data_IF_486604468836
#
_entry.id   IF_486604468836
#
_cell.length_a   1.000
_cell.length_b   1.000
_cell.length_c   1.000
_cell.angle_alpha   90.00
_cell.angle_beta   90.00
_cell.angle_gamma   90.00
#
_symmetry.space_group_name_H-M   'P 1'
#
loop_
_entity.id
_entity.type
_entity.pdbx_description
1 polymer ?
#
# COMPACT_ATOMS: atom_id res chain seq x y z
N UNK A 1 50.30 -24.24 -8.25
CA UNK A 1 49.03 -23.60 -8.74
C UNK A 1 47.98 -24.49 -9.26
N UNK A 2 47.37 -24.80 -8.18
CA UNK A 2 45.87 -26.26 -7.98
C UNK A 2 45.20 -25.11 -9.40
N UNK A 3 45.18 -25.77 -10.60
CA UNK A 3 43.77 -25.16 -11.40
C UNK A 3 42.68 -25.22 -11.03
N UNK A 4 41.71 -24.68 -11.02
CA UNK A 4 40.22 -25.06 -11.19
C UNK A 4 39.65 -26.14 -11.89
N UNK A 5 39.51 -27.40 -11.65
CA UNK A 5 38.38 -28.42 -12.24
C UNK A 5 37.69 -28.13 -13.32
N UNK A 6 37.42 -28.58 -14.09
CA UNK A 6 36.48 -28.04 -15.46
C UNK A 6 35.17 -28.84 -14.64
N UNK A 7 35.06 -29.81 -13.64
CA UNK A 7 33.60 -29.98 -12.88
C UNK A 7 33.37 -28.74 -12.34
N UNK A 8 34.30 -28.14 -11.27
CA UNK A 8 34.21 -27.36 -10.50
C UNK A 8 33.57 -26.32 -10.88
N UNK A 9 34.02 -25.40 -12.24
CA UNK A 9 33.53 -24.30 -13.22
C UNK A 9 32.02 -24.96 -13.69
N UNK A 10 32.18 -26.27 -13.79
CA UNK A 10 30.48 -26.35 -14.36
C UNK A 10 29.86 -26.46 -13.02
N UNK A 11 30.09 -26.83 -12.10
CA UNK A 11 28.99 -27.07 -10.63
C UNK A 11 28.75 -25.24 -10.34
N UNK A 12 29.74 -24.14 -10.32
CA UNK A 12 29.65 -22.58 -10.01
C UNK A 12 28.93 -21.90 -11.32
N UNK A 13 28.78 -22.60 -12.82
CA UNK A 13 27.98 -22.26 -13.54
C UNK A 13 26.13 -22.84 -13.29
N UNK A 14 26.27 -23.69 -12.54
CA UNK A 14 24.77 -24.03 -12.48
C UNK A 14 24.51 -23.47 -11.29
N UNK A 15 24.78 -23.22 -10.10
CA UNK A 15 24.60 -22.21 -9.31
C UNK A 15 24.06 -20.85 -9.09
N UNK A 16 24.80 -20.05 -10.02
CA UNK A 16 24.87 -19.11 -10.90
C UNK A 16 23.73 -18.61 -11.17
N UNK A 17 23.13 -19.49 -12.72
CA UNK A 17 22.18 -19.97 -13.19
C UNK A 17 21.17 -19.86 -12.01
N UNK A 18 21.08 -20.79 -11.31
CA UNK A 18 19.58 -21.20 -10.35
C UNK A 18 19.69 -19.81 -9.74
N UNK A 19 20.32 -19.23 -9.36
CA UNK A 19 20.37 -17.46 -8.41
C UNK A 19 19.63 -16.63 -9.43
N UNK A 20 20.01 -16.28 -10.64
CA UNK A 20 19.27 -15.82 -11.65
C UNK A 20 18.30 -15.68 -12.22
N UNK A 21 17.92 -17.34 -12.03
CA UNK A 21 16.60 -17.78 -12.30
C UNK A 21 15.18 -17.16 -11.28
N UNK A 22 15.87 -16.89 -9.90
CA UNK A 22 15.41 -16.90 -8.85
C UNK A 22 15.18 -15.56 -8.68
N UNK A 23 15.48 -15.04 -9.56
CA UNK A 23 15.17 -13.53 -9.76
C UNK A 23 14.06 -12.76 -11.48
N UNK A 24 13.88 -13.96 -11.69
CA UNK A 24 13.21 -13.75 -13.28
C UNK A 24 11.33 -14.46 -13.06
N UNK A 25 10.65 -13.71 -11.86
CA UNK A 25 9.25 -14.30 -11.91
C UNK A 25 8.84 -13.12 -10.81
N UNK A 26 8.02 -12.18 -11.70
CA UNK A 26 7.31 -11.24 -11.40
C UNK A 26 7.29 -9.86 -9.67
N UNK A 27 7.20 -8.77 -10.73
CA UNK A 27 7.02 -7.56 -9.63
C UNK A 27 5.43 -8.02 -9.36
N UNK A 28 5.03 -8.33 -8.30
CA UNK A 28 4.31 -8.04 -7.80
C UNK A 28 4.38 -8.97 -6.24
N UNK A 29 5.18 -7.79 -4.97
CA UNK A 29 4.90 -7.95 -3.74
C UNK A 29 4.66 -9.47 -3.29
N UNK A 30 5.98 -9.93 -2.88
CA UNK A 30 5.35 -11.14 -1.81
C UNK A 30 4.87 -10.59 -0.51
N UNK A 31 3.73 -10.03 -0.32
CA UNK A 31 2.75 -10.28 1.17
C UNK A 31 1.92 -11.69 1.00
N UNK A 32 1.73 -12.01 1.92
CA UNK A 32 0.40 -13.14 1.35
C UNK A 32 -0.65 -12.35 1.72
N UNK A 33 -1.59 -12.32 0.38
CA UNK A 33 -2.78 -11.55 0.72
C UNK A 33 -3.52 -12.00 1.36
N UNK A 34 -3.40 -12.56 2.69
CA UNK A 34 -3.98 -12.38 3.88
C UNK A 34 -5.26 -11.55 4.17
N UNK A 35 -5.87 -10.85 3.21
CA UNK A 35 -6.41 -9.78 3.11
C UNK A 35 -8.07 -10.01 2.71
N UNK A 36 -8.10 -11.06 2.06
CA UNK A 36 -9.33 -11.62 1.64
C UNK A 36 -10.51 -11.85 2.19
N UNK A 37 -10.79 -11.48 3.80
CA UNK A 37 -11.61 -12.25 4.37
C UNK A 37 -12.58 -10.99 4.99
N UNK A 38 -12.16 -9.85 5.34
CA UNK A 38 -12.76 -9.01 5.69
C UNK A 38 -13.37 -7.63 4.85
N UNK A 39 -14.08 -7.79 3.55
CA UNK A 39 -14.56 -6.67 2.78
C UNK A 39 -15.16 -5.34 3.66
N UNK A 40 -14.47 -4.54 3.78
CA UNK A 40 -14.55 -3.15 4.60
C UNK A 40 -16.14 -2.35 4.31
N UNK A 41 -16.17 -3.31 2.70
CA UNK A 41 -17.11 -2.11 2.14
C UNK A 41 -18.31 -1.76 3.09
N UNK A 42 -18.68 -3.00 4.15
CA UNK A 42 -19.91 -2.54 4.99
C UNK A 42 -19.55 -2.14 6.20
N UNK A 43 -18.26 -1.44 6.31
CA UNK A 43 -18.00 -0.34 7.50
C UNK A 43 -17.68 0.51 6.72
N UNK A 44 -17.50 0.57 5.40
CA UNK A 44 -17.58 1.93 5.00
C UNK A 44 -18.78 2.39 4.70
N UNK A 45 -19.84 1.40 3.85
CA UNK A 45 -21.13 2.37 3.72
C UNK A 45 -21.87 2.60 4.75
N UNK A 46 -21.71 1.94 6.22
CA UNK A 46 -21.86 2.65 7.47
C UNK A 46 -21.43 4.22 8.13
N UNK A 47 -20.10 3.74 7.89
CA UNK A 47 -19.23 5.42 7.88
C UNK A 47 -19.65 6.41 7.66
N UNK A 48 -20.10 6.52 6.17
CA UNK A 48 -20.47 7.36 5.26
C UNK A 48 -21.81 7.28 5.41
N UNK A 49 -22.76 6.26 5.68
CA UNK A 49 -24.30 6.65 6.13
C UNK A 49 -24.37 7.79 7.46
N UNK A 50 -23.05 7.06 8.42
CA UNK A 50 -23.29 7.81 9.23
C UNK A 50 -22.81 9.79 9.84
N UNK A 51 -21.77 9.89 8.74
CA UNK A 51 -21.19 10.95 8.64
C UNK A 51 -22.26 11.90 7.80
N UNK A 52 -23.08 11.72 6.46
CA UNK A 52 -23.71 11.91 6.11
C UNK A 52 -25.36 12.47 6.47
N UNK A 53 -25.83 11.55 7.62
CA UNK A 53 -26.53 11.50 8.69
C UNK A 53 -26.34 12.69 9.73
N UNK A 54 -24.79 13.03 10.49
CA UNK A 54 -24.20 13.62 11.14
C UNK A 54 -23.92 15.26 10.36
N UNK A 55 -24.64 15.19 9.53
CA UNK A 55 -24.31 16.62 8.49
C UNK A 55 -23.05 16.60 8.51
N UNK A 56 -22.17 15.89 8.16
CA UNK A 56 -20.71 16.33 7.67
C UNK A 56 -20.41 16.37 6.22
N UNK A 57 -19.49 16.90 5.78
CA UNK A 57 -20.04 17.17 3.89
C UNK A 57 -18.95 16.23 3.85
N UNK A 58 -19.18 15.32 3.01
CA UNK A 58 -18.19 14.04 2.21
C UNK A 58 -17.48 14.27 0.83
N UNK A 59 -16.48 14.67 0.75
CA UNK A 59 -15.73 14.89 -0.68
C UNK A 59 -15.50 13.61 -0.82
N UNK A 60 -15.00 13.76 -2.29
CA UNK A 60 -14.51 12.13 -3.52
C UNK A 60 -13.73 11.46 -2.84
N UNK A 61 -13.76 10.64 -2.14
CA UNK A 61 -12.78 9.90 -1.53
C UNK A 61 -11.25 10.35 -1.97
N UNK A 62 -9.87 10.10 -1.39
CA UNK A 62 -8.68 10.17 -1.57
C UNK A 62 -8.48 8.84 -2.63
N UNK A 63 -7.22 9.76 -3.12
CA UNK A 63 -6.80 8.55 -4.72
C UNK A 63 -5.32 7.81 -4.34
N UNK A 64 -4.78 6.75 -4.55
CA UNK A 64 -3.46 6.26 -4.16
C UNK A 64 -2.24 7.30 -3.84
N UNK A 65 -2.54 7.67 -5.11
CA UNK A 65 -1.22 9.29 -5.16
C UNK A 65 -1.33 9.67 -4.10
N UNK A 66 -2.26 10.19 -3.47
CA UNK A 66 -2.95 11.24 -2.60
C UNK A 66 -1.97 10.21 -0.98
N UNK A 67 -2.66 9.14 -0.54
CA UNK A 67 -2.35 8.56 0.52
C UNK A 67 -0.92 8.72 0.07
N UNK A 68 -0.07 8.06 -1.10
CA UNK A 68 1.31 7.72 -1.09
C UNK A 68 2.29 9.37 -0.86
N UNK A 69 1.39 10.28 -0.82
CA UNK A 69 1.95 11.40 -0.45
C UNK A 69 1.69 11.46 0.52
N UNK A 70 0.48 11.42 1.57
CA UNK A 70 0.23 11.60 2.80
C UNK A 70 1.10 11.01 3.79
N UNK A 71 1.64 9.89 3.22
CA UNK A 71 2.24 8.75 3.88
C UNK A 71 3.73 9.52 4.23
N UNK A 72 4.70 10.02 2.99
CA UNK A 72 5.65 10.25 3.04
C UNK A 72 5.71 11.29 3.49
N UNK A 73 4.82 13.02 3.86
CA UNK A 73 4.99 13.45 4.48
C UNK A 73 4.64 13.48 5.84
N UNK A 74 3.92 12.99 6.33
CA UNK A 74 3.91 12.35 7.78
C UNK A 74 4.38 11.16 8.56
N UNK A 75 5.64 10.31 7.20
CA UNK A 75 6.08 9.56 8.19
C UNK A 75 4.97 8.82 8.36
N UNK A 76 3.99 8.10 7.97
CA UNK A 76 3.17 6.70 8.97
C UNK A 76 2.60 6.23 7.26
N UNK A 77 2.66 4.90 7.19
CA UNK A 77 1.41 4.28 6.80
C UNK A 77 -0.05 4.20 7.03
N UNK A 78 -1.25 4.32 6.28
CA UNK A 78 -2.39 4.04 6.29
C UNK A 78 -2.40 2.40 6.18
N UNK A 79 -3.44 2.31 7.62
CA UNK A 79 -3.76 0.74 7.69
C UNK A 79 -4.98 0.54 6.63
N UNK A 80 -5.04 -0.69 5.79
CA UNK A 80 -5.68 -0.88 4.64
C UNK A 80 -7.11 -0.64 5.09
N UNK A 81 -7.73 -0.62 5.99
CA UNK A 81 -9.17 -0.39 6.68
C UNK A 81 -9.36 0.91 6.47
N UNK A 82 -8.17 2.10 7.42
CA UNK A 82 -8.60 3.38 7.20
C UNK A 82 -8.18 4.01 5.86
N UNK A 83 -7.51 3.34 4.90
CA UNK A 83 -7.56 3.82 3.33
C UNK A 83 -8.83 3.63 2.60
N UNK A 84 -9.38 2.23 2.96
CA UNK A 84 -10.63 1.90 2.32
C UNK A 84 -11.55 2.84 2.23
N UNK A 85 -11.73 3.14 3.92
CA UNK A 85 -12.92 4.16 4.49
C UNK A 85 -12.81 5.62 3.77
N UNK A 86 -11.20 6.13 3.51
CA UNK A 86 -10.81 7.20 3.33
C UNK A 86 -11.09 7.52 1.85
N UNK A 87 -10.49 6.84 0.85
CA UNK A 87 -10.41 6.09 -0.70
C UNK A 87 -12.19 5.95 -0.87
N UNK A 88 -13.08 5.74 0.11
CA UNK A 88 -14.64 5.77 -0.56
C UNK A 88 -15.42 7.08 -0.26
N UNK A 89 -15.01 8.09 0.46
CA UNK A 89 -15.62 9.39 0.73
C UNK A 89 -14.46 10.03 2.13
N UNK A 90 -14.31 10.96 1.94
CA UNK A 90 -13.33 11.83 2.88
C UNK A 90 -14.50 12.85 3.66
N UNK A 91 -14.39 12.71 5.16
CA UNK A 91 -14.83 14.03 5.76
C UNK A 91 -14.48 15.06 5.94
N UNK A 92 -14.66 16.44 5.45
CA UNK A 92 -14.49 17.32 5.45
C UNK A 92 -14.77 18.47 6.35
N UNK A 93 -14.39 18.56 7.70
CA UNK A 93 -15.39 19.18 8.51
C UNK A 93 -13.98 19.82 9.72
N UNK A 94 -14.62 20.44 10.81
CA UNK A 94 -13.95 21.38 11.53
C UNK A 94 -13.42 19.93 12.38
N UNK A 95 -12.25 19.71 12.97
CA UNK A 95 -11.46 18.55 13.37
C UNK A 95 -11.24 17.86 12.66
N UNK A 96 -11.37 17.21 11.43
CA UNK A 96 -10.86 16.43 10.12
C UNK A 96 -9.74 16.88 10.04
N UNK A 97 -8.49 16.24 9.87
CA UNK A 97 -6.98 16.87 8.53
C UNK A 97 -7.34 16.57 7.54
N UNK A 98 -7.56 18.07 7.14
CA UNK A 98 -7.29 18.10 5.26
C UNK A 98 -6.62 17.40 4.99
N UNK A 99 -6.32 16.07 4.86
CA UNK A 99 -5.37 15.18 4.02
C UNK A 99 -4.79 15.89 2.56
N UNK A 100 -5.95 16.48 1.50
CA UNK A 100 -5.61 16.81 0.94
C UNK A 100 -4.92 18.41 0.62
N UNK A 101 -4.94 18.91 1.56
CA UNK A 101 -3.98 20.33 1.99
C UNK A 101 -2.79 20.17 2.20
N UNK A 102 -1.77 20.03 1.20
CA UNK A 102 -0.31 19.86 1.80
C UNK A 102 -0.56 20.96 3.02
N UNK A 103 -0.29 20.17 4.24
CA UNK A 103 -0.17 20.70 5.16
C UNK A 103 -0.10 22.18 5.71
N UNK A 104 -1.28 22.73 5.67
CA UNK A 104 -1.70 24.33 5.85
C UNK A 104 0.00 24.71 6.51
N UNK A 105 1.15 25.21 5.91
CA UNK A 105 1.75 25.84 6.68
C UNK A 105 1.61 27.11 6.54
N UNK A 106 1.55 27.19 8.52
CA UNK A 106 1.16 28.13 9.39
C UNK A 106 3.11 28.80 9.06
#
# INVERSE_FOLDING_TARGET
MTGLNPAHIAGLRRLSARAASSSSSTSSSSFPERNSLFSFSSVVDKVITQLHNSGVEVQPGLSDAEFARAEAEFGFVFPPDLRAILAAGMPIGAGFPDWRSNGARL
#
